data_IF_741387606371
#
_entry.id   IF_741387606371
#
_cell.length_a   1.000
_cell.length_b   1.000
_cell.length_c   1.000
_cell.angle_alpha   90.00
_cell.angle_beta   90.00
_cell.angle_gamma   90.00
#
_symmetry.space_group_name_H-M   'P 1'
#
loop_
_entity.id
_entity.type
_entity.pdbx_description
1 polymer ?
#
# COMPACT_ATOMS: atom_id res chain seq x y z
N UNK A 1 2.07 -3.12 -28.28
CA UNK A 1 3.20 -3.51 -27.52
C UNK A 1 3.39 -2.46 -26.41
N UNK A 2 4.35 -1.40 -25.82
CA UNK A 2 4.19 -1.17 -24.30
C UNK A 2 2.52 -1.12 -23.70
N UNK A 3 1.82 -0.55 -24.50
CA UNK A 3 0.71 0.01 -24.15
C UNK A 3 0.11 -1.58 -23.62
N UNK A 4 -0.02 -2.87 -24.87
CA UNK A 4 -0.22 -4.34 -24.24
C UNK A 4 0.38 -5.01 -22.76
N UNK A 5 1.52 -4.33 -22.49
CA UNK A 5 2.79 -4.64 -21.52
C UNK A 5 1.52 -4.20 -20.26
N UNK A 6 1.60 -3.17 -20.22
CA UNK A 6 1.13 -1.92 -19.23
C UNK A 6 -0.60 -2.44 -18.79
N UNK A 7 -0.77 -2.75 -19.91
CA UNK A 7 -2.34 -3.12 -19.87
C UNK A 7 -2.43 -4.61 -19.21
N UNK A 8 -1.62 -5.82 -19.48
CA UNK A 8 -1.55 -6.51 -19.17
C UNK A 8 -1.06 -6.98 -17.79
N UNK A 9 0.00 -6.34 -17.11
CA UNK A 9 0.30 -5.64 -15.72
C UNK A 9 -0.95 -5.36 -15.05
N UNK A 10 -1.61 -4.47 -15.31
CA UNK A 10 -3.35 -4.17 -14.71
C UNK A 10 -4.02 -5.19 -14.63
N UNK A 11 -4.06 -6.12 -15.60
CA UNK A 11 -5.52 -7.22 -15.75
C UNK A 11 -4.77 -8.44 -15.27
N UNK A 12 -3.50 -8.27 -14.94
CA UNK A 12 -2.47 -9.56 -14.01
C UNK A 12 -3.03 -8.74 -12.46
N UNK A 13 -3.39 -7.71 -12.28
CA UNK A 13 -3.60 -6.96 -10.76
C UNK A 13 -2.47 -6.30 -10.24
N UNK A 14 -1.07 -7.18 -11.08
CA UNK A 14 0.17 -5.99 -10.67
C UNK A 14 -0.24 -4.56 -10.61
N UNK A 15 0.56 -3.82 -9.05
CA UNK A 15 0.57 -2.40 -9.05
C UNK A 15 1.22 -2.15 -10.46
N UNK A 16 0.37 -1.16 -11.10
CA UNK A 16 1.48 0.02 -11.90
C UNK A 16 1.55 1.08 -11.16
N UNK A 17 3.16 1.05 -11.10
CA UNK A 17 3.62 2.50 -10.29
C UNK A 17 4.42 3.12 -11.35
N UNK A 18 4.77 4.29 -11.46
CA UNK A 18 5.91 5.13 -12.36
C UNK A 18 7.24 4.13 -12.38
N UNK A 19 7.86 3.42 -11.83
CA UNK A 19 9.14 3.02 -11.82
C UNK A 19 9.19 1.68 -12.61
N UNK A 20 7.68 0.97 -12.39
CA UNK A 20 7.58 -0.21 -13.08
C UNK A 20 6.89 0.04 -14.86
N UNK A 21 6.44 1.35 -14.96
CA UNK A 21 6.21 1.79 -15.96
C UNK A 21 7.37 2.40 -17.05
N UNK A 22 8.25 2.82 -15.97
CA UNK A 22 9.22 3.38 -16.75
C UNK A 22 10.44 1.92 -17.20
N UNK A 23 10.47 1.17 -16.52
CA UNK A 23 11.17 -0.06 -16.91
C UNK A 23 10.91 -0.80 -17.94
N UNK A 24 9.59 -0.93 -18.30
CA UNK A 24 8.86 -1.10 -19.71
C UNK A 24 9.47 -0.34 -20.75
N UNK A 25 8.99 0.97 -20.48
CA UNK A 25 9.50 1.86 -21.37
C UNK A 25 10.95 1.86 -22.14
N UNK A 26 11.95 1.57 -20.80
CA UNK A 26 13.58 1.65 -20.89
C UNK A 26 13.38 0.39 -21.71
N UNK A 27 13.48 -1.03 -21.24
CA UNK A 27 13.60 -2.48 -21.65
C UNK A 27 13.24 -2.33 -23.07
N UNK A 28 11.75 -1.87 -23.63
CA UNK A 28 11.86 -1.88 -24.99
C UNK A 28 11.96 -1.12 -25.77
N UNK A 29 12.75 0.45 -25.01
CA UNK A 29 13.27 1.26 -26.40
C UNK A 29 14.75 0.92 -26.36
N UNK A 30 15.16 0.47 -25.61
CA UNK A 30 16.77 -0.35 -25.67
C UNK A 30 17.29 -1.79 -26.93
N UNK A 31 15.66 -2.31 -26.65
CA UNK A 31 15.35 -3.35 -27.84
C UNK A 31 15.08 -3.04 -28.91
N UNK A 32 14.57 -2.10 -29.27
CA UNK A 32 13.92 -1.95 -30.31
C UNK A 32 14.28 -0.54 -30.99
N UNK A 33 14.70 0.28 -30.42
CA UNK A 33 15.30 1.84 -30.93
C UNK A 33 15.87 2.80 -29.94
N UNK A 34 17.26 1.77 -29.43
CA UNK A 34 18.06 1.99 -28.97
C UNK A 34 18.22 3.66 -28.96
N UNK A 35 18.45 4.35 -30.36
CA UNK A 35 19.04 5.28 -30.89
C UNK A 35 17.94 6.60 -30.18
N UNK A 36 16.97 6.30 -30.25
CA UNK A 36 15.75 7.24 -28.95
C UNK A 36 16.72 8.23 -28.46
N UNK A 37 17.48 6.87 -27.29
CA UNK A 37 18.38 7.84 -25.73
C UNK A 37 19.19 8.43 -26.59
N UNK A 38 20.17 8.72 -27.94
CA UNK A 38 21.04 9.03 -28.09
C UNK A 38 20.40 10.41 -29.11
N UNK A 39 19.35 10.78 -29.16
CA UNK A 39 18.58 11.61 -29.68
C UNK A 39 18.67 13.01 -28.77
N UNK A 40 19.57 14.09 -29.05
CA UNK A 40 19.96 15.23 -28.75
C UNK A 40 18.79 16.47 -29.05
N UNK A 41 18.25 16.90 -28.47
CA UNK A 41 17.11 17.80 -28.37
C UNK A 41 17.95 19.46 -28.62
N UNK A 42 17.30 20.23 -29.22
CA UNK A 42 17.93 21.98 -29.65
C UNK A 42 18.34 22.30 -28.37
N UNK A 43 17.63 21.92 -27.16
CA UNK A 43 18.68 22.70 -25.42
C UNK A 43 19.18 22.11 -25.47
N UNK A 44 20.11 20.98 -25.86
CA UNK A 44 21.15 19.78 -25.92
C UNK A 44 20.95 18.58 -24.68
N UNK A 45 19.56 18.76 -24.59
CA UNK A 45 18.83 17.67 -23.26
C UNK A 45 18.92 16.04 -24.09
N UNK A 46 18.91 15.35 -23.77
CA UNK A 46 18.81 13.70 -24.55
C UNK A 46 17.30 13.66 -24.04
N UNK A 47 16.45 12.34 -24.75
CA UNK A 47 15.43 11.82 -24.70
C UNK A 47 15.42 11.07 -23.10
N UNK A 48 14.73 11.38 -22.10
CA UNK A 48 14.41 10.70 -20.71
C UNK A 48 13.12 9.90 -20.39
N UNK A 49 13.23 8.54 -19.98
CA UNK A 49 11.56 8.43 -19.83
C UNK A 49 11.33 8.90 -18.13
N UNK A 50 11.18 10.40 -18.46
CA UNK A 50 11.00 11.06 -16.84
C UNK A 50 9.69 10.90 -16.79
N UNK A 51 9.09 11.33 -15.24
CA UNK A 51 8.25 11.13 -14.66
C UNK A 51 6.81 11.98 -14.75
N UNK A 52 7.17 12.80 -15.50
CA UNK A 52 6.35 14.32 -16.05
C UNK A 52 5.68 13.32 -17.96
N UNK A 53 7.03 12.93 -18.59
CA UNK A 53 6.78 12.05 -19.77
C UNK A 53 5.68 11.03 -19.22
N UNK A 54 5.69 10.06 -18.17
CA UNK A 54 4.67 8.68 -18.09
C UNK A 54 3.70 9.21 -18.02
N UNK A 55 3.56 10.56 -16.69
CA UNK A 55 2.00 10.72 -16.22
C UNK A 55 1.25 11.07 -17.17
N UNK A 56 1.97 11.79 -18.19
CA UNK A 56 1.16 12.18 -19.89
C UNK A 56 0.93 11.33 -20.55
N UNK A 57 1.74 10.69 -20.98
CA UNK A 57 1.48 9.34 -21.78
C UNK A 57 0.42 8.82 -21.29
N UNK A 58 0.52 8.25 -19.98
CA UNK A 58 -0.57 6.92 -19.20
C UNK A 58 -2.28 8.11 -19.05
N UNK A 59 -2.04 8.99 -18.70
CA UNK A 59 -3.18 9.82 -18.78
C UNK A 59 -3.68 10.15 -20.63
N UNK A 60 -2.82 10.55 -21.47
CA UNK A 60 -3.33 10.91 -22.49
C UNK A 60 -3.41 9.84 -23.56
N UNK A 61 -2.56 8.79 -23.62
CA UNK A 61 -2.76 7.16 -24.32
C UNK A 61 -3.47 6.70 -23.93
N UNK A 62 -3.50 5.76 -22.16
CA UNK A 62 -3.84 4.80 -21.79
C UNK A 62 -5.49 5.56 -21.11
N UNK A 63 -6.01 6.85 -20.95
CA UNK A 63 -6.40 7.51 -19.94
C UNK A 63 -6.81 7.37 -18.77
N UNK A 64 -5.69 6.85 -18.04
CA UNK A 64 -5.32 6.48 -16.58
C UNK A 64 -5.37 7.66 -15.72
N UNK A 65 -5.58 7.83 -14.35
CA UNK A 65 -5.23 8.09 -13.74
C UNK A 65 -4.94 7.67 -11.83
N UNK A 66 -4.03 8.54 -11.30
CA UNK A 66 -3.82 7.29 -10.02
C UNK A 66 -4.75 7.64 -9.14
N UNK A 67 -4.53 6.28 -8.82
CA UNK A 67 -5.81 5.40 -7.88
C UNK A 67 -4.93 4.85 -6.42
N UNK A 68 -5.73 5.46 -5.15
CA UNK A 68 -5.48 4.45 -3.92
C UNK A 68 -6.42 3.73 -3.93
N UNK A 69 -5.58 2.23 -4.04
CA UNK A 69 -6.76 0.91 -3.67
C UNK A 69 -7.41 1.24 -2.29
N UNK A 70 -8.87 0.90 -2.77
CA UNK A 70 -9.93 0.81 -1.26
C UNK A 70 -10.62 -0.33 -1.31
N UNK A 71 -9.68 -0.82 -0.28
CA UNK A 71 -10.56 -1.67 1.15
C UNK A 71 -12.48 -1.59 1.46
N UNK A 72 -13.20 -2.46 1.42
CA UNK A 72 -14.21 -2.45 2.11
C UNK A 72 -14.24 -2.45 3.21
N UNK A 73 -15.06 -0.97 3.69
CA UNK A 73 -15.12 -0.39 5.37
C UNK A 73 -15.63 -1.37 6.21
N UNK A 74 -14.78 -1.61 7.14
CA UNK A 74 -15.76 -2.08 8.33
C UNK A 74 -16.95 -2.16 8.89
N UNK A 75 -17.99 -2.73 9.22
CA UNK A 75 -19.34 -2.59 9.98
C UNK A 75 -19.01 -2.66 11.38
N UNK A 76 -19.36 -2.11 11.82
CA UNK A 76 -20.02 -1.42 13.60
C UNK A 76 -20.93 -2.38 13.77
N UNK A 77 -21.41 -3.70 14.99
CA UNK A 77 -22.47 -4.04 15.49
C UNK A 77 -23.19 -2.52 16.06
N UNK A 78 -24.18 -2.88 16.29
CA UNK A 78 -25.57 -1.82 16.72
C UNK A 78 -25.62 -1.73 17.98
N UNK A 79 -24.51 -2.50 19.44
CA UNK A 79 -24.50 -2.25 20.22
C UNK A 79 -22.89 -1.76 20.82
N UNK A 80 -22.25 -1.47 20.14
CA UNK A 80 -21.19 -0.75 20.57
C UNK A 80 -21.04 0.14 21.27
N UNK A 81 -21.53 1.10 21.12
CA UNK A 81 -21.11 1.77 22.06
C UNK A 81 -21.53 1.42 23.98
N UNK A 82 -22.80 0.14 24.16
CA UNK A 82 -22.82 -0.03 25.31
C UNK A 82 -21.83 -1.20 25.81
N UNK A 83 -21.60 -1.94 24.93
CA UNK A 83 -19.88 -2.45 24.88
C UNK A 83 -18.91 -2.20 25.50
N UNK A 84 -18.37 -0.75 24.46
CA UNK A 84 -17.40 0.01 24.53
C UNK A 84 -17.84 0.48 26.13
N UNK A 85 -18.55 1.40 27.00
CA UNK A 85 -19.00 1.54 28.33
C UNK A 85 -18.34 0.35 29.14
N UNK A 86 -19.57 -0.43 29.28
CA UNK A 86 -18.96 -1.80 30.18
C UNK A 86 -17.92 -2.17 30.00
N UNK A 87 -16.81 -2.12 29.18
CA UNK A 87 -15.71 -2.69 28.66
C UNK A 87 -14.67 -1.19 29.78
N UNK A 88 -14.91 -0.61 29.63
CA UNK A 88 -14.38 1.06 30.59
C UNK A 88 -14.77 0.54 31.64
N UNK A 89 -15.36 0.38 31.88
CA UNK A 89 -16.24 0.18 33.82
C UNK A 89 -15.40 -1.09 34.40
N UNK A 90 -15.61 -2.09 33.57
CA UNK A 90 -14.81 -3.51 33.86
C UNK A 90 -13.68 -3.15 34.48
N UNK A 91 -12.56 -2.47 33.56
CA UNK A 91 -11.08 -2.52 33.25
C UNK A 91 -11.11 -1.31 34.66
N UNK A 92 -11.73 -0.08 34.63
CA UNK A 92 -11.72 0.86 35.86
C UNK A 92 -11.68 0.24 37.31
N UNK A 93 -12.62 -0.63 37.60
CA UNK A 93 -13.05 -1.33 38.41
C UNK A 93 -11.95 -2.63 39.04
N UNK A 94 -11.53 -3.04 38.11
CA UNK A 94 -9.79 -4.36 38.14
C UNK A 94 -9.10 -4.03 38.44
N UNK A 95 -8.34 -2.46 37.94
CA UNK A 95 -7.83 -1.40 38.27
C UNK A 95 -7.57 -0.87 39.97
N UNK A 96 -9.16 -0.56 40.30
CA UNK A 96 -9.34 0.17 41.57
C UNK A 96 -9.27 -0.50 42.75
N UNK A 97 -9.70 -2.62 42.55
CA UNK A 97 -9.73 -3.16 43.20
C UNK A 97 -8.39 -3.96 43.69
N UNK A 98 -7.41 -4.10 42.70
CA UNK A 98 -6.49 -4.86 43.13
C UNK A 98 -5.07 -4.20 42.69
N UNK A 99 -5.18 -2.90 42.66
CA UNK A 99 -4.28 -1.85 42.54
C UNK A 99 -3.10 -2.23 41.78
N UNK A 100 -4.01 -2.35 40.27
CA UNK A 100 -3.35 -2.74 39.30
C UNK A 100 -2.19 -1.84 38.75
N UNK A 101 -0.88 -1.85 38.54
CA UNK A 101 0.08 -0.84 38.15
C UNK A 101 -0.17 -0.56 37.03
N UNK A 102 0.00 0.56 36.21
CA UNK A 102 0.35 1.00 35.16
C UNK A 102 1.18 0.34 33.98
N UNK A 103 2.34 -0.18 34.86
CA UNK A 103 2.51 -1.30 33.74
C UNK A 103 2.48 -2.78 33.29
N UNK A 104 1.43 -2.92 34.11
CA UNK A 104 0.43 -4.20 33.87
C UNK A 104 -0.86 -3.92 33.32
N UNK A 105 -1.12 -3.03 32.90
CA UNK A 105 -1.73 -2.41 31.50
C UNK A 105 -1.49 -2.33 30.57
N UNK A 106 -1.42 -3.25 29.82
CA UNK A 106 -1.02 -3.80 28.61
C UNK A 106 -1.90 -3.69 27.33
N UNK A 107 -1.75 -2.63 26.55
CA UNK A 107 -2.73 -2.60 24.82
C UNK A 107 -1.27 -2.89 24.14
N UNK A 108 -2.27 -4.59 23.31
CA UNK A 108 -1.20 -5.00 22.02
C UNK A 108 -2.47 -5.52 21.07
N UNK A 109 -2.06 -5.24 20.07
CA UNK A 109 -2.31 -5.02 18.88
C UNK A 109 -1.80 -5.84 17.43
N UNK A 110 -1.92 -6.55 16.36
CA UNK A 110 -1.48 -7.35 15.70
C UNK A 110 -1.53 -6.48 14.70
N UNK A 111 0.06 -6.21 13.66
CA UNK A 111 -0.80 -5.49 12.73
C UNK A 111 0.75 -6.45 11.56
N UNK A 112 -0.48 -6.52 10.47
CA UNK A 112 0.35 -7.16 8.92
C UNK A 112 0.82 -6.06 8.14
N UNK A 113 2.31 -6.77 8.21
CA UNK A 113 3.59 -6.01 7.37
C UNK A 113 3.53 -6.69 5.88
N UNK A 114 2.87 -6.27 5.47
CA UNK A 114 2.73 -6.99 3.58
C UNK A 114 4.33 -6.73 3.00
N UNK A 115 5.03 -7.58 3.26
CA UNK A 115 6.22 -7.98 2.36
C UNK A 115 6.26 -7.72 0.93
N UNK A 116 5.43 -6.71 0.43
CA UNK A 116 5.21 -5.81 -1.02
C UNK A 116 6.05 -5.07 -1.28
N UNK A 117 6.69 -4.81 -2.70
CA UNK A 117 7.14 -3.83 -2.86
C UNK A 117 6.40 -3.01 -3.58
N UNK A 118 6.10 -1.91 -3.74
CA UNK A 118 5.12 -0.54 -3.89
C UNK A 118 4.37 0.59 -3.19
N UNK A 119 4.09 1.78 -3.86
CA UNK A 119 3.43 3.07 -3.26
C UNK A 119 1.85 2.25 -3.02
N UNK A 120 1.24 2.79 -1.91
CA UNK A 120 -0.37 2.24 -2.20
C UNK A 120 -0.90 3.27 -3.35
N UNK A 121 -0.67 3.17 -4.39
CA UNK A 121 -0.78 3.94 -5.24
C UNK A 121 -0.95 3.04 -6.73
N UNK A 122 -1.71 3.38 -7.22
CA UNK A 122 -1.49 2.61 -8.65
C UNK A 122 -2.39 3.18 -9.80
N UNK A 123 -1.98 3.42 -10.87
CA UNK A 123 -2.69 3.45 -12.35
C UNK A 123 -3.46 2.68 -12.73
N UNK A 124 -4.44 3.63 -13.13
CA UNK A 124 -5.81 2.57 -13.93
C UNK A 124 -6.71 3.45 -14.28
N UNK A 125 -7.39 3.15 -15.11
CA UNK A 125 -8.50 3.76 -16.07
C UNK A 125 -9.37 4.95 -15.42
N UNK A 126 -9.39 5.73 -15.85
CA UNK A 126 -10.66 7.03 -15.53
C UNK A 126 -12.12 6.60 -15.34
N UNK A 127 -12.23 6.30 -14.35
CA UNK A 127 -14.02 5.99 -13.96
C UNK A 127 -13.66 4.83 -13.58
N UNK A 128 -12.74 3.95 -13.83
CA UNK A 128 -12.85 2.49 -13.09
C UNK A 128 -13.66 2.99 -11.24
N UNK A 129 -14.66 2.15 -11.22
CA UNK A 129 -15.57 2.45 -9.92
C UNK A 129 -14.52 1.27 -9.09
N UNK A 130 -13.79 0.08 -9.22
CA UNK A 130 -12.86 -0.57 -8.65
C UNK A 130 -11.70 -1.07 -9.19
N UNK A 131 -10.47 -0.78 -8.29
CA UNK A 131 -8.93 -0.86 -8.71
C UNK A 131 -8.53 -1.84 -8.32
N UNK A 132 -8.34 -3.28 -8.36
CA UNK A 132 -7.91 -4.53 -7.71
C UNK A 132 -6.51 -4.42 -8.27
N UNK A 133 -5.45 -4.78 -7.36
CA UNK A 133 -4.36 -5.04 -7.43
C UNK A 133 -4.09 -6.27 -6.70
N UNK A 134 -3.32 -7.32 -7.25
CA UNK A 134 -2.30 -8.62 -6.68
C UNK A 134 -1.06 -8.52 -6.12
N UNK A 135 -1.33 -9.09 -5.16
CA UNK A 135 0.01 -8.51 -3.73
C UNK A 135 -1.04 -7.79 -3.05
N UNK A 136 -1.78 -7.01 -3.10
CA UNK A 136 -2.50 -6.10 -1.96
C UNK A 136 -3.34 -7.50 -1.00
N UNK A 137 -4.21 -8.12 -1.74
CA UNK A 137 -4.52 -9.32 -0.47
C UNK A 137 -4.03 -10.70 -0.47
N UNK A 138 -2.51 -10.75 -1.14
CA UNK A 138 -1.75 -11.71 -1.35
C UNK A 138 -1.11 -11.85 0.12
N UNK A 139 -1.22 -12.09 1.07
CA UNK A 139 -0.77 -12.00 2.35
C UNK A 139 0.41 -12.76 2.88
N UNK A 140 1.59 -12.58 2.03
CA UNK A 140 3.17 -12.44 2.38
C UNK A 140 3.21 -11.55 3.37
N UNK A 141 2.38 -11.99 4.34
CA UNK A 141 2.60 -10.66 5.24
C UNK A 141 3.28 -10.73 7.16
N UNK A 142 4.08 -10.45 6.87
CA UNK A 142 4.31 -10.88 8.73
C UNK A 142 3.54 -9.96 9.23
N UNK A 143 3.37 -10.93 10.48
CA UNK A 143 2.30 -10.48 11.55
C UNK A 143 3.51 -10.20 12.62
N UNK A 144 2.92 -9.03 13.02
CA UNK A 144 3.81 -8.03 14.42
C UNK A 144 2.88 -8.14 15.72
N UNK A 145 3.07 -8.66 16.42
CA UNK A 145 2.56 -7.94 17.57
C UNK A 145 3.16 -6.83 18.35
N UNK A 146 2.53 -6.00 18.56
CA UNK A 146 3.19 -4.70 19.33
C UNK A 146 2.26 -4.40 20.81
N UNK A 147 2.90 -4.22 21.58
CA UNK A 147 2.45 -4.47 23.00
C UNK A 147 2.67 -3.05 23.45
N UNK A 148 2.19 -1.93 24.04
CA UNK A 148 2.63 -1.45 24.93
C UNK A 148 1.51 -1.03 26.52
N UNK A 149 2.51 -0.73 27.23
CA UNK A 149 2.14 -0.68 28.48
C UNK A 149 1.17 0.97 29.14
N UNK A 150 0.51 1.08 29.59
CA UNK A 150 0.08 2.48 30.03
C UNK A 150 1.16 3.33 30.96
N UNK A 151 2.31 2.89 31.41
CA UNK A 151 3.61 3.35 31.75
C UNK A 151 4.21 4.03 30.65
N UNK A 152 3.67 3.70 28.93
CA UNK A 152 4.83 4.20 28.16
C UNK A 152 5.55 2.88 27.85
N UNK A 153 6.17 2.00 28.62
CA UNK A 153 7.12 0.86 28.48
C UNK A 153 6.68 0.18 26.85
N UNK A 154 7.18 -0.45 26.00
CA UNK A 154 7.55 -1.10 25.14
C UNK A 154 7.27 -2.43 25.65
N UNK A 155 6.51 -3.26 25.13
CA UNK A 155 6.82 -4.53 25.48
C UNK A 155 7.71 -5.53 24.35
N UNK A 156 8.44 -6.33 24.14
CA UNK A 156 9.26 -6.69 23.10
C UNK A 156 8.17 -7.64 22.12
N UNK A 157 8.89 -7.25 20.90
CA UNK A 157 7.60 -7.21 19.78
C UNK A 157 7.31 -9.05 19.41
N UNK A 158 6.92 -9.55 18.69
CA UNK A 158 6.74 -10.73 18.06
C UNK A 158 6.27 -10.71 17.02
N UNK A 159 7.19 -11.09 15.84
CA UNK A 159 7.19 -11.54 14.90
C UNK A 159 6.77 -13.16 14.41
N UNK A 160 5.76 -12.98 13.59
CA UNK A 160 5.07 -14.30 13.27
C UNK A 160 5.22 -14.40 11.87
N UNK A 161 6.14 -15.33 11.27
CA UNK A 161 6.18 -15.60 9.77
C UNK A 161 5.47 -16.67 9.32
N UNK A 162 4.31 -16.71 9.77
CA UNK A 162 3.16 -17.82 9.31
C UNK A 162 1.81 -16.89 8.81
N UNK A 163 1.77 -16.84 7.57
CA UNK A 163 1.13 -16.59 6.64
C UNK A 163 1.38 -16.91 5.31
#
# INVERSE_FOLDING_TARGET
MITERVRGLRDAGAPVTLVTVRALFVATIIDQAPEIFDKQYKDGSFFTVSDSYLRKWLGDTLKWSLRRPTNAAQKLPDNWEELCEKSFFRIAHSIKEHDIPACLVVNSDQTQVVYAPGTGLTWAERGAKQVSVVGVEEKRALTVVVSVAADGSLVPWQVIYKG
#
